data_IF_128046809918
#
_entry.id   IF_128046809918
#
_cell.length_a   1.000
_cell.length_b   1.000
_cell.length_c   1.000
_cell.angle_alpha   90.00
_cell.angle_beta   90.00
_cell.angle_gamma   90.00
#
_symmetry.space_group_name_H-M   'P 1'
#
loop_
_entity.id
_entity.type
_entity.pdbx_description
1 polymer ?
#
# COMPACT_ATOMS: atom_id res chain seq x y z
N UNK A 1 -2.43 -12.21 29.17
CA UNK A 1 -1.56 -12.81 29.50
C UNK A 1 -1.07 -11.73 30.49
N UNK A 2 -1.01 -12.75 31.50
CA UNK A 2 -0.10 -11.72 33.37
C UNK A 2 1.23 -11.27 32.41
N UNK A 3 1.37 -9.70 32.74
CA UNK A 3 2.61 -8.91 32.21
C UNK A 3 2.21 -8.32 30.87
N UNK A 4 1.12 -8.97 30.32
CA UNK A 4 0.42 -8.42 28.32
C UNK A 4 -0.50 -7.13 29.22
N UNK A 5 -0.58 -5.87 28.23
CA UNK A 5 -1.72 -4.64 28.42
C UNK A 5 -1.68 -4.10 27.23
N UNK A 6 -2.64 -3.63 26.37
CA UNK A 6 -2.66 -2.47 25.15
C UNK A 6 -2.96 -1.16 26.19
N UNK A 7 -1.52 -0.67 25.13
CA UNK A 7 -1.31 1.16 26.16
C UNK A 7 -2.22 2.24 25.51
N UNK A 8 -1.21 3.04 24.66
CA UNK A 8 -2.50 4.19 24.31
C UNK A 8 -2.65 4.23 23.07
N UNK A 9 -4.01 4.47 22.87
CA UNK A 9 -4.64 3.77 21.36
C UNK A 9 -4.41 5.64 20.47
N UNK A 10 -4.15 5.02 19.31
CA UNK A 10 -4.04 5.75 18.49
C UNK A 10 -5.26 6.11 17.48
N UNK A 11 -5.64 7.59 18.01
CA UNK A 11 -6.99 8.31 17.66
C UNK A 11 -6.71 8.97 16.83
N UNK A 12 -7.56 9.68 16.52
CA UNK A 12 -7.72 10.98 15.04
C UNK A 12 -7.01 11.00 13.84
N UNK A 13 -6.44 9.48 13.75
CA UNK A 13 -5.46 9.33 12.52
C UNK A 13 -6.28 9.87 10.88
N UNK A 14 -5.80 10.47 9.96
CA UNK A 14 -5.89 11.58 8.63
C UNK A 14 -6.71 10.35 8.02
N UNK A 15 -5.96 8.98 7.58
CA UNK A 15 -6.64 7.86 7.12
C UNK A 15 -6.82 6.67 7.86
N UNK A 16 -6.96 5.64 7.18
CA UNK A 16 -7.26 4.32 7.77
C UNK A 16 -8.26 4.51 9.44
N UNK A 17 -9.14 5.11 9.89
CA UNK A 17 -9.63 5.55 10.74
C UNK A 17 -10.38 3.87 11.26
N UNK A 18 -10.76 3.40 10.46
CA UNK A 18 -11.20 1.96 10.84
C UNK A 18 -10.01 1.07 11.17
N UNK A 19 -9.21 1.15 10.92
CA UNK A 19 -7.90 0.13 11.72
C UNK A 19 -7.73 0.60 12.93
N UNK A 20 -7.53 -0.05 13.86
CA UNK A 20 -7.62 -0.05 15.40
C UNK A 20 -5.68 0.16 15.19
N UNK A 21 -5.21 0.72 16.17
CA UNK A 21 -3.56 0.94 16.20
C UNK A 21 -3.42 2.04 17.83
N UNK A 22 -2.93 0.50 18.43
CA UNK A 22 -2.11 0.90 19.71
C UNK A 22 -1.02 0.90 19.81
N UNK A 23 -0.58 1.75 21.24
CA UNK A 23 0.44 0.48 22.19
C UNK A 23 0.20 -0.54 22.48
N UNK A 24 1.78 -1.40 22.03
CA UNK A 24 1.26 -2.71 23.07
C UNK A 24 2.05 -2.98 24.19
N UNK A 25 1.67 -3.01 25.78
CA UNK A 25 2.93 -2.95 26.70
C UNK A 25 2.93 -4.36 27.13
N UNK A 26 4.49 -5.05 27.70
CA UNK A 26 5.03 -5.64 28.15
C UNK A 26 6.00 -5.91 29.15
N UNK A 27 5.15 -6.38 30.31
CA UNK A 27 6.19 -5.84 31.64
C UNK A 27 5.88 -7.32 32.71
N UNK A 28 7.07 -7.78 32.46
CA UNK A 28 7.70 -8.94 33.26
C UNK A 28 6.33 -10.32 32.32
N UNK A 29 6.32 -10.38 31.02
CA UNK A 29 5.04 -10.82 30.69
C UNK A 29 6.52 -12.05 30.22
N UNK A 30 5.58 -13.19 30.89
CA UNK A 30 6.51 -14.76 30.69
C UNK A 30 5.71 -15.46 29.12
N UNK A 31 7.15 -15.61 28.25
CA UNK A 31 6.41 -16.63 27.60
C UNK A 31 6.88 -17.46 27.27
N UNK A 32 5.74 -18.68 27.35
CA UNK A 32 6.27 -20.01 26.75
C UNK A 32 7.42 -20.45 26.10
N UNK A 33 8.07 -21.39 26.12
CA UNK A 33 9.44 -21.42 25.10
C UNK A 33 8.56 -22.10 23.85
N UNK A 34 7.24 -23.05 23.64
CA UNK A 34 6.61 -23.60 22.65
C UNK A 34 6.24 -22.20 21.55
N UNK A 35 5.77 -21.04 22.15
CA UNK A 35 5.36 -20.06 21.52
C UNK A 35 6.76 -19.30 20.71
N UNK A 36 7.76 -19.74 20.77
CA UNK A 36 8.64 -19.37 19.41
C UNK A 36 8.37 -19.47 18.18
N UNK A 37 8.15 -18.92 17.56
CA UNK A 37 8.35 -18.47 15.78
C UNK A 37 9.93 -19.11 15.46
N UNK A 38 10.04 -20.38 14.72
CA UNK A 38 11.24 -20.38 14.29
C UNK A 38 12.20 -20.92 15.45
N UNK A 39 13.81 -20.70 15.39
CA UNK A 39 14.45 -20.77 16.44
C UNK A 39 14.98 -19.81 16.89
N UNK A 40 15.74 -19.84 18.43
CA UNK A 40 16.34 -18.37 18.81
C UNK A 40 17.10 -17.99 18.01
N UNK A 41 16.85 -16.22 17.21
CA UNK A 41 17.82 -15.92 16.45
C UNK A 41 17.61 -15.51 14.48
N UNK A 42 16.31 -16.11 14.59
CA UNK A 42 15.85 -16.15 13.20
C UNK A 42 14.66 -15.09 13.08
N UNK A 43 14.82 -13.98 14.09
CA UNK A 43 13.64 -13.47 14.20
C UNK A 43 13.67 -12.11 12.89
N UNK A 44 14.77 -12.25 12.22
CA UNK A 44 15.19 -11.16 11.28
C UNK A 44 15.10 -12.21 9.94
N UNK A 45 15.62 -12.83 9.70
CA UNK A 45 14.87 -13.28 8.81
C UNK A 45 13.35 -13.63 8.06
N UNK A 46 12.98 -14.32 8.92
CA UNK A 46 11.10 -14.28 9.48
C UNK A 46 10.69 -12.74 9.09
N UNK A 47 11.13 -11.67 9.70
CA UNK A 47 10.91 -10.53 9.36
C UNK A 47 10.60 -9.92 8.20
N UNK A 48 11.72 -9.90 7.37
CA UNK A 48 12.38 -9.17 6.26
C UNK A 48 11.34 -10.06 5.26
N UNK A 49 10.97 -11.59 5.33
CA UNK A 49 10.34 -12.74 4.20
C UNK A 49 9.11 -11.73 4.28
N UNK A 50 8.65 -11.65 5.27
CA UNK A 50 6.83 -11.15 5.80
C UNK A 50 6.67 -9.72 5.61
N UNK A 51 8.00 -8.56 5.49
CA UNK A 51 7.50 -7.41 4.96
C UNK A 51 7.81 -7.48 3.18
N UNK A 52 8.86 -8.28 2.87
CA UNK A 52 8.85 -9.03 1.14
C UNK A 52 7.10 -8.60 0.67
N UNK A 53 6.64 -9.50 1.36
CA UNK A 53 5.22 -9.85 0.67
C UNK A 53 3.92 -8.73 0.92
N UNK A 54 4.16 -8.14 2.58
CA UNK A 54 3.33 -6.71 2.99
C UNK A 54 4.18 -5.47 1.80
N UNK A 55 5.08 -5.59 1.38
CA UNK A 55 5.40 -4.54 0.70
C UNK A 55 4.31 -4.58 -1.07
N UNK A 56 4.31 -5.76 -1.64
CA UNK A 56 3.67 -6.22 -2.85
C UNK A 56 2.51 -5.62 -2.70
N UNK A 57 2.03 -6.55 -1.35
CA UNK A 57 0.13 -6.31 -1.28
C UNK A 57 -0.25 -4.71 -0.87
N UNK A 58 0.80 -3.97 -0.45
CA UNK A 58 0.22 -2.50 -0.49
C UNK A 58 0.44 -1.95 -1.84
N UNK A 59 1.57 -2.13 -2.42
CA UNK A 59 1.69 -2.17 -3.76
C UNK A 59 -0.01 -2.53 -4.87
N UNK A 60 -0.52 -3.56 -4.51
CA UNK A 60 -1.34 -4.26 -5.04
C UNK A 60 -2.78 -3.20 -4.98
N UNK A 61 -2.97 -2.49 -3.44
CA UNK A 61 -4.07 -1.67 -3.02
C UNK A 61 -3.84 -0.67 -3.93
N UNK A 62 -2.64 -0.08 -3.99
CA UNK A 62 -2.58 1.34 -4.57
C UNK A 62 -3.03 1.21 -5.85
N UNK A 63 -2.94 0.33 -6.71
CA UNK A 63 -3.51 -0.45 -8.12
C UNK A 63 -4.95 -0.14 -8.11
N UNK A 64 -5.59 -0.54 -7.21
CA UNK A 64 -7.11 -0.75 -6.79
C UNK A 64 -7.40 0.84 -6.68
N UNK A 65 -6.59 1.42 -5.89
CA UNK A 65 -7.08 2.96 -5.47
C UNK A 65 -7.11 4.01 -6.80
N UNK A 66 -6.08 3.73 -7.32
CA UNK A 66 -5.92 4.56 -8.86
C UNK A 66 -6.73 3.97 -9.61
N UNK A 67 -7.09 2.55 -9.85
CA UNK A 67 -8.04 2.38 -10.81
C UNK A 67 -8.96 3.26 -10.69
N UNK A 68 -9.88 3.37 -9.57
CA UNK A 68 -10.94 3.86 -9.00
C UNK A 68 -10.97 5.60 -8.91
N UNK A 69 -9.98 6.21 -9.04
CA UNK A 69 -9.33 7.57 -8.96
C UNK A 69 -9.89 7.98 -10.50
N UNK A 70 -8.91 7.28 -11.45
CA UNK A 70 -9.14 7.51 -12.82
C UNK A 70 -10.60 7.29 -12.90
N UNK A 71 -11.39 6.13 -13.05
CA UNK A 71 -12.70 6.48 -13.45
C UNK A 71 -13.79 7.62 -12.88
N UNK A 72 -13.36 8.31 -11.67
CA UNK A 72 -14.13 9.05 -11.10
C UNK A 72 -13.31 10.79 -11.85
N UNK A 73 -12.24 10.48 -12.06
CA UNK A 73 -11.49 11.39 -13.08
C UNK A 73 -11.84 11.30 -14.19
N UNK A 74 -12.60 10.42 -14.61
CA UNK A 74 -12.87 10.67 -16.27
C UNK A 74 -14.55 10.86 -16.29
N UNK A 75 -15.22 10.39 -15.29
CA UNK A 75 -16.39 10.36 -15.11
C UNK A 75 -16.90 12.18 -14.63
N UNK A 76 -16.11 12.77 -14.04
CA UNK A 76 -15.99 14.28 -13.54
C UNK A 76 -15.76 14.86 -14.95
N UNK A 77 -14.88 14.59 -15.36
CA UNK A 77 -14.30 14.93 -16.51
C UNK A 77 -15.26 15.19 -17.59
N UNK A 78 -16.22 14.39 -17.90
CA UNK A 78 -17.54 14.64 -18.93
C UNK A 78 -18.69 15.26 -18.24
N UNK A 79 -19.01 14.88 -17.09
CA UNK A 79 -19.87 15.63 -16.47
C UNK A 79 -19.77 17.28 -15.59
N UNK A 80 -18.86 17.71 -16.01
CA UNK A 80 -18.53 19.07 -15.02
C UNK A 80 -18.72 20.31 -16.48
N UNK A 81 -19.17 21.09 -16.23
CA UNK A 81 -19.05 22.00 -17.65
C UNK A 81 -18.30 23.47 -17.08
N UNK A 82 -17.26 24.15 -17.52
CA UNK A 82 -16.52 24.87 -17.19
C UNK A 82 -16.77 25.50 -18.64
N UNK A 83 -16.76 27.47 -18.72
CA UNK A 83 -16.01 28.43 -19.81
C UNK A 83 -17.07 27.73 -20.89
N UNK A 84 -18.15 27.08 -20.62
CA UNK A 84 -19.37 27.03 -21.92
C UNK A 84 -19.03 25.99 -22.22
N UNK A 85 -18.48 24.35 -21.56
CA UNK A 85 -17.73 22.96 -22.60
C UNK A 85 -17.79 22.59 -21.15
N UNK A 86 -17.53 21.05 -21.38
CA UNK A 86 -17.46 19.37 -20.35
C UNK A 86 -16.10 20.05 -20.20
N UNK A 87 -15.31 20.20 -19.42
CA UNK A 87 -13.89 19.83 -18.99
C UNK A 87 -12.62 19.11 -19.59
N UNK A 88 -13.63 18.20 -20.01
CA UNK A 88 -12.28 17.01 -21.14
C UNK A 88 -12.33 17.43 -21.93
N UNK A 89 -12.94 18.47 -22.47
CA UNK A 89 -12.67 19.36 -24.17
C UNK A 89 -10.80 20.35 -23.48
N UNK A 90 -10.43 20.29 -22.40
CA UNK A 90 -9.31 21.44 -22.00
C UNK A 90 -8.40 19.93 -22.06
N UNK A 91 -7.51 20.42 -23.04
CA UNK A 91 -5.76 19.96 -23.45
C UNK A 91 -5.36 19.68 -22.01
N UNK A 92 -5.50 20.34 -20.63
CA UNK A 92 -4.75 20.11 -20.16
C UNK A 92 -5.86 18.96 -18.83
N UNK A 93 -6.94 18.71 -18.89
CA UNK A 93 -7.24 17.71 -18.37
C UNK A 93 -7.21 16.43 -19.37
N UNK A 94 -7.02 16.14 -20.46
CA UNK A 94 -6.29 15.67 -21.20
C UNK A 94 -5.54 14.80 -21.03
N UNK A 95 -4.31 15.55 -20.92
CA UNK A 95 -2.90 15.40 -20.44
C UNK A 95 -2.75 14.94 -19.20
N UNK A 96 -3.87 15.41 -17.99
CA UNK A 96 -3.80 14.45 -16.58
C UNK A 96 -3.90 13.59 -16.43
N UNK A 97 -5.32 12.99 -17.17
CA UNK A 97 -6.14 11.70 -17.43
C UNK A 97 -5.00 10.95 -18.39
N UNK A 98 -4.10 11.33 -19.19
CA UNK A 98 -3.57 10.65 -20.41
C UNK A 98 -2.31 10.59 -19.01
N UNK A 99 -1.78 11.19 -18.73
CA UNK A 99 -0.49 10.50 -17.54
C UNK A 99 -0.90 9.62 -16.57
N UNK A 100 -1.70 10.27 -16.11
CA UNK A 100 -2.50 8.98 -14.59
C UNK A 100 -2.75 7.62 -15.27
N UNK A 101 -3.33 7.18 -16.58
CA UNK A 101 -3.54 6.52 -17.25
C UNK A 101 -1.98 5.60 -17.47
N UNK A 102 -1.17 5.67 -17.98
CA UNK A 102 -0.22 5.39 -18.08
C UNK A 102 0.93 4.63 -16.80
N UNK A 103 0.74 5.77 -16.15
CA UNK A 103 0.90 5.74 -14.78
C UNK A 103 0.74 4.77 -13.99
N UNK A 104 -1.06 4.71 -14.28
CA UNK A 104 -1.75 3.41 -13.55
C UNK A 104 -1.15 1.98 -14.63
N UNK A 105 -1.14 2.13 -15.75
CA UNK A 105 -0.67 1.13 -16.64
C UNK A 105 0.81 -0.06 -16.20
N UNK A 106 1.47 1.42 -16.20
CA UNK A 106 2.90 1.04 -15.95
C UNK A 106 3.09 0.22 -14.09
N UNK A 107 2.30 0.99 -13.45
CA UNK A 107 2.16 -0.06 -11.98
C UNK A 107 1.81 -0.86 -11.55
N UNK A 108 0.62 -1.31 -12.42
CA UNK A 108 -0.43 -2.55 -12.46
C UNK A 108 0.73 -3.35 -12.97
N UNK A 109 1.86 -3.31 -14.25
CA UNK A 109 2.30 -4.18 -15.10
C UNK A 109 3.43 -4.62 -13.99
N UNK A 110 4.18 -3.22 -12.99
CA UNK A 110 5.46 -3.82 -12.33
C UNK A 110 4.84 -4.93 -10.90
N UNK A 111 4.19 -4.33 -10.47
CA UNK A 111 2.92 -5.27 -9.35
C UNK A 111 2.71 -6.14 -9.94
N UNK A 112 1.99 -6.76 -10.59
CA UNK A 112 1.57 -7.85 -11.28
C UNK A 112 3.26 -8.70 -11.79
N UNK A 113 4.23 -8.25 -12.17
CA UNK A 113 5.27 -9.21 -12.63
C UNK A 113 6.32 -9.59 -11.03
N UNK A 114 6.13 -8.42 -10.13
CA UNK A 114 6.68 -8.99 -9.17
C UNK A 114 5.86 -9.88 -8.18
N UNK A 115 4.95 -9.61 -8.52
CA UNK A 115 3.70 -10.81 -7.77
C UNK A 115 4.14 -12.50 -8.28
N UNK A 116 4.27 -12.12 -9.87
CA UNK A 116 4.62 -13.41 -10.21
C UNK A 116 5.99 -14.22 -9.80
N UNK A 117 7.15 -13.41 -9.48
CA UNK A 117 8.10 -13.56 -9.54
C UNK A 117 8.49 -13.95 -8.12
N UNK A 118 7.66 -13.17 -6.82
CA UNK A 118 8.37 -13.40 -5.40
C UNK A 118 7.68 -14.95 -4.71
N UNK A 119 8.68 -15.54 -4.50
CA UNK A 119 8.94 -17.00 -3.69
C UNK A 119 8.44 -17.00 -2.54
N UNK A 120 7.68 -17.22 -2.07
CA UNK A 120 6.40 -17.38 -0.60
C UNK A 120 7.28 -17.69 0.51
N UNK A 121 8.34 -18.66 0.36
CA UNK A 121 9.09 -19.32 0.92
C UNK A 121 10.55 -18.86 1.25
N UNK A 122 11.31 -17.68 0.51
CA UNK A 122 12.10 -17.43 0.48
C UNK A 122 12.01 -15.78 1.48
N UNK A 123 13.33 -15.38 1.85
CA UNK A 123 13.53 -13.81 2.09
C UNK A 123 15.00 -13.58 1.01
N UNK A 124 14.84 -12.52 0.97
CA UNK A 124 15.85 -11.78 0.30
C UNK A 124 15.88 -11.23 -1.02
N UNK A 125 14.06 -11.06 -1.21
CA UNK A 125 13.62 -10.69 -2.68
C UNK A 125 13.20 -9.00 -2.52
N UNK A 126 13.87 -8.59 -2.34
CA UNK A 126 13.61 -6.86 -1.66
C UNK A 126 13.74 -5.85 -2.76
N UNK A 127 14.86 -6.09 -4.04
CA UNK A 127 15.10 -5.03 -5.22
C UNK A 127 13.67 -4.56 -5.41
N UNK A 128 13.01 -5.81 -6.03
CA UNK A 128 11.58 -5.98 -6.75
C UNK A 128 10.50 -5.44 -5.47
N UNK A 129 10.50 -5.67 -4.69
CA UNK A 129 8.95 -5.84 -3.06
C UNK A 129 9.37 -4.09 -3.09
N UNK A 130 10.79 -3.85 -2.87
CA UNK A 130 10.83 -2.09 -2.55
C UNK A 130 10.46 -1.26 -3.77
N UNK A 131 11.34 -1.82 -4.81
CA UNK A 131 11.21 -0.56 -6.20
C UNK A 131 9.34 -0.86 -6.03
N UNK A 132 8.55 -1.78 -6.33
CA UNK A 132 7.49 -2.05 -6.76
C UNK A 132 7.04 -1.00 -5.37
N UNK A 133 6.57 -1.15 -4.57
CA UNK A 133 6.40 -0.13 -3.27
C UNK A 133 6.42 1.03 -2.87
N UNK A 134 7.58 1.54 -3.84
CA UNK A 134 8.00 3.03 -3.55
C UNK A 134 6.86 3.44 -4.75
N UNK A 135 7.17 3.11 -5.88
CA UNK A 135 6.60 3.28 -7.15
C UNK A 135 5.22 3.24 -7.27
N UNK A 136 4.27 2.19 -6.73
CA UNK A 136 2.95 2.25 -6.81
C UNK A 136 2.43 3.55 -5.43
N UNK A 137 2.54 3.28 -4.51
CA UNK A 137 2.34 4.26 -3.62
C UNK A 137 2.77 5.87 -3.67
N UNK A 138 3.48 6.15 -4.46
CA UNK A 138 4.19 7.40 -4.84
C UNK A 138 3.31 7.74 -6.02
N UNK A 139 3.06 6.85 -6.77
CA UNK A 139 1.91 7.18 -8.06
C UNK A 139 0.52 7.56 -7.57
N UNK A 140 -0.07 6.40 -6.92
CA UNK A 140 -1.10 6.28 -6.11
C UNK A 140 -1.33 8.13 -5.73
N UNK A 141 -0.32 8.61 -4.19
CA UNK A 141 -0.91 9.19 -4.03
C UNK A 141 -1.00 10.53 -5.10
N UNK A 142 -0.08 10.58 -5.93
CA UNK A 142 -0.35 12.00 -6.97
C UNK A 142 -2.00 11.83 -7.32
N UNK A 143 -2.74 11.55 -7.08
CA UNK A 143 -3.78 11.18 -8.24
C UNK A 143 -4.76 10.97 -7.31
N UNK A 144 -4.66 10.81 -5.87
CA UNK A 144 -5.94 10.60 -5.15
C UNK A 144 -5.91 11.57 -3.40
N UNK A 145 -4.65 12.66 -3.63
CA UNK A 145 -4.64 13.78 -3.13
C UNK A 145 -4.71 14.84 -3.53
#
# INVERSE_FOLDING_TARGET
MEGYSAGQKIEDKLGMRASTTAELVFENCVVPSENIVGMPGESKIHLMRNLEHERVALAAMSVGISRRCLADMNSYASEREAFGKQIRNFGQIQRHIGESWADYRAMRAYVYDTARQIDLSKAGQRLDSDGVKLFATTVAREYSG
#
